data_IF_176741204002
#
_entry.id   IF_176741204002
#
_cell.length_a   1.000
_cell.length_b   1.000
_cell.length_c   1.000
_cell.angle_alpha   90.00
_cell.angle_beta   90.00
_cell.angle_gamma   90.00
#
_symmetry.space_group_name_H-M   'P 1'
#
loop_
_entity.id
_entity.type
_entity.pdbx_description
1 polymer ?
#
# COMPACT_ATOMS: atom_id res chain seq x y z
N UNK A 1 10.17 -13.25 -23.11
CA UNK A 1 8.39 -12.64 -23.74
C UNK A 1 8.81 -10.87 -24.02
N UNK A 2 8.73 -10.82 -25.12
CA UNK A 2 9.35 -9.57 -25.99
C UNK A 2 8.54 -8.42 -25.81
N UNK A 3 7.90 -7.94 -24.56
CA UNK A 3 6.76 -7.21 -24.63
C UNK A 3 6.47 -5.63 -25.24
N UNK A 4 7.52 -4.98 -25.48
CA UNK A 4 7.84 -3.62 -25.82
C UNK A 4 7.68 -3.35 -27.72
N UNK A 5 8.28 -4.58 -28.20
CA UNK A 5 8.24 -4.24 -29.80
C UNK A 5 7.43 -3.00 -30.30
N UNK A 6 6.35 -3.39 -30.06
CA UNK A 6 5.59 -2.77 -30.43
C UNK A 6 4.76 -1.60 -29.87
N UNK A 7 5.20 -1.49 -28.38
CA UNK A 7 4.38 -0.29 -27.14
C UNK A 7 5.25 0.85 -27.78
N UNK A 8 4.55 2.09 -27.99
CA UNK A 8 4.74 3.37 -28.13
C UNK A 8 4.83 3.57 -26.68
N UNK A 9 5.64 3.52 -25.88
CA UNK A 9 5.71 4.42 -24.78
C UNK A 9 5.70 6.07 -24.16
N UNK A 10 4.82 6.29 -23.44
CA UNK A 10 4.90 8.01 -23.50
C UNK A 10 6.28 8.75 -23.07
N UNK A 11 6.61 9.52 -23.28
CA UNK A 11 7.41 10.39 -22.50
C UNK A 11 7.69 10.56 -20.79
N UNK A 12 6.36 11.06 -20.70
CA UNK A 12 5.71 11.17 -19.48
C UNK A 12 4.79 10.32 -19.28
N UNK A 13 4.98 9.68 -17.60
CA UNK A 13 3.29 8.68 -17.61
C UNK A 13 3.12 9.32 -16.13
N UNK A 14 1.70 9.64 -15.71
CA UNK A 14 1.53 9.75 -14.00
C UNK A 14 0.11 8.78 -13.97
N UNK A 15 0.39 7.96 -13.49
CA UNK A 15 -0.71 7.09 -13.25
C UNK A 15 -1.96 7.85 -12.29
N UNK A 16 -1.36 8.92 -11.79
CA UNK A 16 -2.69 9.77 -10.95
C UNK A 16 -3.79 10.03 -12.14
N UNK A 17 -2.73 10.48 -13.31
CA UNK A 17 -3.51 11.40 -14.20
C UNK A 17 -4.43 10.10 -15.59
N UNK A 18 -3.69 9.50 -15.54
CA UNK A 18 -4.15 8.41 -16.10
C UNK A 18 -5.23 7.49 -15.82
N UNK A 19 -5.58 7.19 -14.42
CA UNK A 19 -6.78 6.51 -13.69
C UNK A 19 -7.19 7.65 -12.53
N UNK A 20 -7.77 8.93 -13.47
CA UNK A 20 -8.27 9.74 -12.38
C UNK A 20 -9.52 9.44 -11.34
N UNK A 21 -10.00 8.77 -11.39
CA UNK A 21 -11.27 7.99 -10.97
C UNK A 21 -10.58 6.90 -9.80
N UNK A 22 -9.58 6.91 -9.59
CA UNK A 22 -9.15 5.76 -8.40
C UNK A 22 -7.89 6.76 -7.80
N UNK A 23 -9.07 7.03 -6.64
CA UNK A 23 -8.11 7.92 -5.56
C UNK A 23 -7.34 7.73 -4.53
N UNK A 24 -7.00 6.28 -4.62
CA UNK A 24 -6.17 5.68 -3.77
C UNK A 24 -4.41 5.83 -4.27
N UNK A 25 -4.54 6.27 -5.08
CA UNK A 25 -3.35 6.27 -6.69
C UNK A 25 -2.67 7.80 -5.50
N UNK A 26 -3.67 8.55 -5.33
CA UNK A 26 -3.04 10.16 -4.97
C UNK A 26 -2.95 9.92 -3.10
N UNK A 27 -3.30 9.02 -2.50
CA UNK A 27 -3.11 8.56 -1.04
C UNK A 27 -1.90 8.47 -0.61
N UNK A 28 -1.26 9.26 0.21
CA UNK A 28 -0.15 9.12 1.06
C UNK A 28 -0.20 8.68 2.18
N UNK A 29 0.55 7.10 2.36
CA UNK A 29 0.15 6.55 3.72
C UNK A 29 1.54 7.08 5.06
N UNK A 30 1.16 6.33 6.13
CA UNK A 30 2.62 6.01 6.86
C UNK A 30 2.79 5.39 7.83
N UNK A 31 3.91 5.20 7.50
CA UNK A 31 4.06 3.00 8.31
C UNK A 31 4.46 3.62 9.91
N UNK A 32 4.54 4.89 10.46
CA UNK A 32 4.85 5.27 11.88
C UNK A 32 6.29 4.85 12.43
N UNK A 33 6.87 4.71 13.50
CA UNK A 33 7.87 3.96 14.30
C UNK A 33 7.70 2.74 14.03
N UNK A 34 7.60 1.95 13.00
CA UNK A 34 7.60 0.70 12.08
C UNK A 34 8.59 0.30 11.08
N UNK A 35 9.02 -0.26 10.71
CA UNK A 35 10.18 -0.87 9.39
C UNK A 35 8.61 -1.76 8.29
N UNK A 36 8.02 -1.70 8.27
CA UNK A 36 6.74 -1.95 7.36
C UNK A 36 6.32 -1.79 5.94
N UNK A 37 7.21 -0.88 5.57
CA UNK A 37 7.64 -1.03 4.38
C UNK A 37 6.80 -1.72 3.13
N UNK A 38 7.57 -2.64 3.37
CA UNK A 38 7.35 -3.73 2.46
C UNK A 38 6.06 -4.45 2.41
N UNK A 39 5.05 -4.06 3.42
CA UNK A 39 3.78 -4.03 3.65
C UNK A 39 2.87 -3.04 3.07
N UNK A 40 3.30 -1.72 3.51
CA UNK A 40 2.65 -0.51 2.51
C UNK A 40 2.81 -0.14 1.10
N UNK A 41 3.82 -0.67 0.36
CA UNK A 41 4.13 -0.50 -1.12
C UNK A 41 3.09 -1.70 -1.50
N UNK A 42 3.09 -2.62 -1.49
CA UNK A 42 2.36 -3.98 -1.59
C UNK A 42 0.79 -3.67 -1.37
N UNK A 43 0.20 -3.30 -0.37
CA UNK A 43 -1.20 -2.48 -0.25
C UNK A 43 -1.65 -1.76 -0.96
N UNK A 44 -0.59 -0.45 -0.85
CA UNK A 44 -0.96 0.79 -1.62
C UNK A 44 -1.47 0.09 -3.61
N UNK A 45 0.17 -0.73 -3.80
CA UNK A 45 -0.11 -0.73 -5.00
C UNK A 45 -1.48 -1.54 -5.54
N UNK A 46 -1.50 -2.73 -4.79
CA UNK A 46 -2.81 -3.60 -4.70
C UNK A 46 -4.29 -2.76 -4.42
N UNK A 47 -4.68 -1.85 -3.88
CA UNK A 47 -5.56 -1.31 -4.01
C UNK A 47 -5.44 -0.21 -4.94
N UNK A 48 -4.64 0.32 -5.34
CA UNK A 48 -4.65 1.12 -7.08
C UNK A 48 -4.89 0.05 -8.35
N UNK A 49 -4.30 -1.16 -8.21
CA UNK A 49 -4.72 -2.15 -8.83
C UNK A 49 -6.00 -2.95 -9.28
N UNK A 50 -6.65 -3.02 -8.11
CA UNK A 50 -8.43 -3.31 -8.12
C UNK A 50 -9.05 -2.35 -7.84
N UNK A 51 -8.35 -0.73 -8.36
CA UNK A 51 -9.19 0.31 -8.91
C UNK A 51 -9.24 0.19 -10.58
N UNK A 52 -8.02 0.09 -10.74
CA UNK A 52 -7.50 0.43 -12.37
C UNK A 52 -8.15 -1.23 -13.16
N UNK A 53 -8.10 -2.31 -12.57
CA UNK A 53 -8.53 -3.67 -12.79
C UNK A 53 -10.03 -3.59 -12.78
N UNK A 54 -10.78 -3.08 -11.82
CA UNK A 54 -12.65 -3.00 -11.72
C UNK A 54 -13.01 -2.02 -12.97
N UNK A 55 -11.62 -0.91 -13.44
CA UNK A 55 -12.21 0.02 -14.20
C UNK A 55 -13.33 0.67 -13.54
N UNK A 56 -12.26 1.24 -12.48
CA UNK A 56 -13.00 2.54 -11.38
C UNK A 56 -14.39 1.77 -10.68
N UNK A 57 -14.80 0.53 -10.99
CA UNK A 57 -16.10 0.37 -10.37
C UNK A 57 -16.27 0.07 -8.61
N UNK A 58 -14.86 -0.54 -8.08
CA UNK A 58 -14.38 -1.10 -7.10
C UNK A 58 -13.35 0.11 -6.16
N UNK A 59 -13.14 0.48 -5.50
CA UNK A 59 -12.41 1.55 -4.65
C UNK A 59 -11.93 0.78 -3.15
N UNK A 60 -10.81 0.75 -3.23
CA UNK A 60 -10.71 0.24 -1.77
C UNK A 60 -9.64 0.37 -0.92
N UNK A 61 -9.07 0.73 0.27
CA UNK A 61 -8.03 0.62 1.14
C UNK A 61 -7.82 -0.74 1.63
N UNK A 62 -6.48 -1.64 0.32
CA UNK A 62 -5.77 -2.42 1.27
C UNK A 62 -5.14 -2.08 2.70
N UNK A 63 -5.74 -3.06 3.71
CA UNK A 63 -5.18 -3.28 4.69
C UNK A 63 -3.74 -3.33 4.99
N UNK A 64 -2.93 -2.55 5.08
CA UNK A 64 -1.33 -2.82 5.62
C UNK A 64 -1.23 -3.42 7.02
N UNK A 65 -2.16 -3.02 7.85
CA UNK A 65 -2.28 -3.68 9.53
C UNK A 65 -1.99 -5.43 8.81
N UNK A 66 -3.24 -5.87 8.28
CA UNK A 66 -3.91 -7.32 8.25
C UNK A 66 -2.29 -7.90 7.21
N UNK A 67 -2.00 -7.49 6.87
CA UNK A 67 -0.60 -8.05 6.02
C UNK A 67 0.49 -8.03 6.96
N UNK A 68 0.71 -6.83 7.53
CA UNK A 68 1.65 -6.71 8.62
C UNK A 68 2.02 -7.96 9.79
N UNK A 69 0.73 -7.91 9.93
CA UNK A 69 0.22 -8.73 11.29
C UNK A 69 -0.20 -10.43 11.13
N UNK A 70 -0.79 -10.88 10.23
CA UNK A 70 -1.09 -11.87 9.36
C UNK A 70 0.29 -12.53 8.94
N UNK A 71 0.58 -12.35 8.10
CA UNK A 71 1.87 -12.86 7.26
C UNK A 71 2.88 -13.46 7.95
N UNK A 72 3.04 -14.64 8.49
CA UNK A 72 4.24 -15.59 9.51
C UNK A 72 5.42 -15.30 7.86
N UNK A 73 5.29 -15.33 6.78
CA UNK A 73 6.08 -15.91 5.70
C UNK A 73 7.09 -14.47 5.31
N UNK A 74 6.39 -13.08 5.80
CA UNK A 74 6.62 -11.99 5.02
C UNK A 74 8.36 -11.78 5.64
N UNK A 75 8.57 -11.75 6.76
CA UNK A 75 9.52 -11.97 7.22
C UNK A 75 9.43 -11.18 8.71
N UNK A 76 10.01 -10.18 9.11
CA UNK A 76 9.92 -9.97 10.60
C UNK A 76 8.88 -9.04 11.09
N UNK A 77 7.81 -8.52 9.85
CA UNK A 77 6.95 -7.11 10.98
C UNK A 77 7.30 -5.88 10.85
N UNK A 78 7.73 -5.32 11.72
CA UNK A 78 8.05 -3.67 11.61
C UNK A 78 9.94 -4.08 11.84
N UNK A 79 10.49 -5.38 12.06
CA UNK A 79 11.80 -5.32 12.06
C UNK A 79 12.17 -5.80 10.24
N UNK A 80 11.10 -5.21 9.56
CA UNK A 80 11.55 -5.05 8.02
C UNK A 80 10.61 -7.01 7.45
N UNK A 81 10.64 -7.19 5.86
CA UNK A 81 10.09 -7.88 5.55
C UNK A 81 10.19 -7.68 4.02
N UNK A 82 9.86 -8.96 3.01
CA UNK A 82 10.18 -9.23 2.17
C UNK A 82 9.06 -8.78 1.22
N UNK A 83 8.98 -7.94 0.38
CA UNK A 83 7.74 -7.23 -0.92
C UNK A 83 7.06 -8.28 -1.47
N UNK A 84 8.00 -9.23 -2.15
CA UNK A 84 7.86 -10.83 -3.17
C UNK A 84 7.05 -11.64 -2.25
N UNK A 85 7.16 -11.46 -0.86
CA UNK A 85 5.97 -12.56 0.15
C UNK A 85 5.12 -11.60 0.37
N UNK A 86 5.00 -10.26 0.49
CA UNK A 86 3.62 -9.59 0.50
C UNK A 86 2.45 -10.10 -0.66
N UNK A 87 2.63 -9.97 -1.70
CA UNK A 87 2.19 -10.12 -3.30
C UNK A 87 2.00 -12.17 -3.16
N UNK A 88 2.90 -12.73 -2.89
CA UNK A 88 2.33 -14.10 -2.28
C UNK A 88 1.17 -14.35 -1.76
N UNK A 89 1.46 -13.76 -0.50
CA UNK A 89 0.18 -13.97 0.40
C UNK A 89 -1.03 -13.37 0.02
N UNK A 90 -0.97 -11.76 -0.64
CA UNK A 90 -2.30 -11.08 -1.38
C UNK A 90 -2.89 -12.49 -2.61
N UNK A 91 -1.74 -13.21 -3.10
CA UNK A 91 -2.46 -14.24 -3.81
C UNK A 91 -2.97 -15.31 -3.57
N UNK A 92 -2.73 -15.91 -2.18
CA UNK A 92 -3.04 -16.88 -1.42
C UNK A 92 -3.95 -17.26 -0.37
N UNK A 93 -3.76 -16.46 -0.13
CA UNK A 93 -4.90 -15.83 1.36
C UNK A 93 -5.80 -14.50 1.43
N UNK A 94 -5.09 -13.33 0.61
CA UNK A 94 -6.20 -12.42 0.62
C UNK A 94 -5.69 -11.51 1.31
N UNK A 95 -6.46 -10.26 1.28
CA UNK A 95 -6.28 -9.07 1.79
C UNK A 95 -7.76 -8.34 2.64
N UNK A 96 -7.79 -8.13 3.54
CA UNK A 96 -8.72 -7.02 4.13
C UNK A 96 -8.69 -5.82 3.54
N UNK A 97 -9.79 -5.02 3.62
CA UNK A 97 -9.84 -3.82 3.76
C UNK A 97 -9.21 -3.20 4.82
N UNK A 98 -8.54 -1.80 4.68
CA UNK A 98 -8.65 -0.95 6.31
C UNK A 98 -7.29 0.34 5.79
N UNK A 99 -8.12 0.99 6.00
CA UNK A 99 -7.85 2.49 6.19
C UNK A 99 -6.83 2.84 6.69
N UNK A 100 -6.47 4.34 6.91
CA UNK A 100 -5.04 5.01 7.82
C UNK A 100 -5.69 4.91 9.23
N UNK A 101 -4.68 5.47 9.76
CA UNK A 101 -4.33 5.46 11.72
C UNK A 101 -5.62 6.36 11.88
N UNK A 102 -6.34 5.16 12.36
CA UNK A 102 -7.71 6.16 13.63
C UNK A 102 -8.94 6.85 12.23
N UNK A 103 -8.78 6.12 10.92
CA UNK A 103 -10.05 6.61 9.92
C UNK A 103 -11.19 6.66 9.95
N UNK A 104 -10.88 4.88 10.96
CA UNK A 104 -12.33 3.94 10.66
C UNK A 104 -13.05 3.06 9.73
N UNK A 105 -11.77 3.44 8.56
CA UNK A 105 -12.32 3.13 6.86
C UNK A 105 -11.79 1.46 7.10
N UNK A 106 -12.55 0.77 6.30
CA UNK A 106 -12.40 -0.58 6.41
C UNK A 106 -12.42 -1.89 7.64
N UNK A 107 -12.10 -3.22 7.07
CA UNK A 107 -12.07 -3.87 8.14
C UNK A 107 -10.73 -3.68 8.98
N UNK A 108 -9.58 -3.68 8.80
CA UNK A 108 -8.66 -3.17 9.97
C UNK A 108 -7.77 -2.03 10.00
N UNK A 109 -8.33 -0.88 9.95
CA UNK A 109 -7.53 -0.16 9.91
C UNK A 109 -5.70 0.11 10.78
N UNK A 110 -4.64 0.60 10.07
CA UNK A 110 -3.82 0.81 10.68
C UNK A 110 -3.47 1.16 12.11
N UNK A 111 -2.86 0.23 12.62
CA UNK A 111 -3.09 1.04 14.51
C UNK A 111 -1.76 1.45 14.98
N UNK A 112 -0.52 2.06 14.21
CA UNK A 112 0.21 2.44 14.82
C UNK A 112 0.54 4.07 14.05
N UNK A 113 0.20 4.96 14.96
CA UNK A 113 0.59 6.14 15.19
C UNK A 113 1.52 7.37 14.17
N UNK A 114 0.95 7.70 13.35
CA UNK A 114 2.24 8.45 12.46
C UNK A 114 2.79 9.41 13.25
N UNK A 115 4.30 9.27 12.75
CA UNK A 115 5.29 9.85 13.28
C UNK A 115 6.12 11.18 12.00
N UNK A 116 7.08 11.88 12.91
CA UNK A 116 8.28 13.00 11.98
C UNK A 116 9.70 11.84 11.83
N UNK A 117 9.53 11.78 10.24
CA UNK A 117 10.83 11.01 9.58
C UNK A 117 11.77 11.84 9.75
N UNK A 118 12.83 12.06 10.64
CA UNK A 118 13.98 13.39 10.71
C UNK A 118 13.80 14.38 10.37
N UNK A 119 12.79 15.12 11.05
CA UNK A 119 12.72 16.45 10.92
C UNK A 119 11.18 16.57 12.09
N UNK A 120 11.72 18.05 12.12
CA UNK A 120 10.84 18.90 13.81
C UNK A 120 9.60 18.80 12.62
N UNK A 121 8.56 18.46 13.29
CA UNK A 121 7.07 18.70 13.19
C UNK A 121 6.05 18.58 14.19
N UNK A 122 5.12 18.49 13.97
CA UNK A 122 3.31 18.10 14.63
C UNK A 122 3.30 17.20 15.49
N UNK A 123 3.76 16.04 14.97
CA UNK A 123 3.72 14.59 15.24
C UNK A 123 4.74 14.26 16.29
N UNK A 124 4.99 13.01 16.90
CA UNK A 124 6.48 12.95 18.17
C UNK A 124 7.00 12.44 16.68
N UNK A 125 8.60 12.14 17.21
CA UNK A 125 9.46 11.83 16.46
C UNK A 125 9.59 10.23 16.32
N UNK A 126 9.72 9.68 15.00
CA UNK A 126 9.92 7.93 14.58
C UNK A 126 11.21 7.90 15.98
N UNK A 127 10.65 6.60 16.47
CA UNK A 127 11.63 6.30 17.61
C UNK A 127 11.75 4.22 17.24
#
# INVERSE_FOLDING_TARGET
VQYADYLKLPVNFDPREQWPNCPTLKEIRDQGSCGSCWAFGAAEAISDRICIHSNAKVSVEISAQDLLTCSDRCGFGCDGGYPSSAWNFWSSDGLVSGGLYNSHIGCRPYTIEPCEHHVNGSRPPCT
#
